data_IF_972001747321
#
_entry.id   IF_972001747321
#
_cell.length_a   1.000
_cell.length_b   1.000
_cell.length_c   1.000
_cell.angle_alpha   90.00
_cell.angle_beta   90.00
_cell.angle_gamma   90.00
#
_symmetry.space_group_name_H-M   'P 1'
#
loop_
_entity.id
_entity.type
_entity.pdbx_description
1 polymer ?
#
# COMPACT_ATOMS: atom_id res chain seq x y z
N UNK A 1 -6.38 -1.99 -5.25
CA UNK A 1 -6.02 -0.91 -4.22
C UNK A 1 -5.01 -0.13 -4.80
N UNK A 2 -5.58 1.22 -5.29
CA UNK A 2 -4.31 2.39 -5.98
C UNK A 2 -5.02 3.22 -4.67
N UNK A 3 -3.62 4.14 -4.54
CA UNK A 3 -3.55 5.69 -4.14
C UNK A 3 -3.94 6.71 -4.57
N UNK A 4 -4.51 7.70 -4.30
CA UNK A 4 -5.16 9.18 -5.00
C UNK A 4 -5.48 10.23 -3.72
N UNK A 5 -4.89 11.26 -4.74
CA UNK A 5 -4.53 12.70 -3.56
C UNK A 5 -6.47 12.98 -3.18
N UNK A 6 -7.01 12.90 -2.40
CA UNK A 6 -8.21 13.53 -2.50
C UNK A 6 -8.95 13.93 -0.87
N UNK A 7 -9.81 14.55 -1.08
CA UNK A 7 -9.96 15.40 0.18
C UNK A 7 -10.89 14.54 1.37
N UNK A 8 -10.64 14.67 2.80
CA UNK A 8 -11.26 13.89 3.95
C UNK A 8 -12.92 13.89 3.45
N UNK A 9 -13.61 12.65 3.37
CA UNK A 9 -14.91 12.21 3.57
C UNK A 9 -15.38 11.90 5.18
N UNK A 10 -16.57 12.23 5.27
CA UNK A 10 -17.26 11.84 6.44
C UNK A 10 -16.62 10.34 7.24
N UNK A 11 -16.40 9.58 6.54
CA UNK A 11 -16.85 8.01 6.79
C UNK A 11 -15.36 7.64 6.87
N UNK A 12 -14.28 8.04 6.38
CA UNK A 12 -12.70 8.02 5.97
C UNK A 12 -12.01 7.95 7.57
N UNK A 13 -11.32 7.16 7.61
CA UNK A 13 -10.44 7.27 8.76
C UNK A 13 -9.33 8.35 8.15
N UNK A 14 -9.28 9.22 9.04
CA UNK A 14 -7.73 9.83 8.98
C UNK A 14 -6.72 9.51 9.82
N UNK A 15 -4.95 9.79 9.19
CA UNK A 15 -4.32 9.35 10.40
C UNK A 15 -3.35 11.05 10.06
N UNK A 16 -3.22 11.03 11.01
CA UNK A 16 -2.40 12.51 10.51
C UNK A 16 -0.81 11.97 10.95
N UNK A 17 -0.11 12.66 9.44
CA UNK A 17 1.54 12.55 10.30
C UNK A 17 2.30 14.38 10.12
N UNK A 18 2.99 14.22 10.92
CA UNK A 18 4.06 15.82 10.74
C UNK A 18 3.66 16.16 9.32
N UNK A 19 3.74 15.06 8.20
CA UNK A 19 4.23 15.92 6.88
C UNK A 19 2.75 15.71 5.39
N UNK A 20 1.89 14.66 5.80
CA UNK A 20 1.03 14.00 5.06
C UNK A 20 -0.13 13.57 6.26
N UNK A 21 -1.49 13.91 5.73
CA UNK A 21 -2.34 13.15 6.05
C UNK A 21 -2.62 11.85 5.09
N UNK A 22 -2.80 10.67 5.91
CA UNK A 22 -3.49 9.90 4.90
C UNK A 22 -4.92 9.81 5.43
N UNK A 23 -5.50 9.32 4.32
CA UNK A 23 -7.07 9.08 4.30
C UNK A 23 -7.32 7.69 4.11
N UNK A 24 -8.29 6.76 4.69
CA UNK A 24 -8.09 4.94 4.33
C UNK A 24 -9.74 5.32 4.00
N UNK A 25 -10.43 4.49 3.20
CA UNK A 25 -11.52 4.80 2.80
C UNK A 25 -11.72 3.32 4.18
N UNK A 26 -13.05 3.00 4.38
CA UNK A 26 -13.73 2.09 5.65
C UNK A 26 -13.31 0.65 5.57
N UNK A 27 -12.99 0.29 4.15
CA UNK A 27 -13.10 -0.75 3.62
C UNK A 27 -11.48 -1.45 3.62
N UNK A 28 -10.66 -0.60 3.27
CA UNK A 28 -9.32 -0.46 3.33
C UNK A 28 -8.89 -0.77 5.16
N UNK A 29 -9.42 0.67 6.17
CA UNK A 29 -9.03 0.27 7.40
C UNK A 29 -9.38 -1.28 7.80
N UNK A 30 -10.81 -1.79 7.46
CA UNK A 30 -10.92 -3.08 8.10
C UNK A 30 -10.36 -3.89 7.35
N UNK A 31 -9.55 -4.08 6.55
CA UNK A 31 -8.27 -4.95 5.93
C UNK A 31 -6.76 -4.74 6.41
N UNK A 32 -6.50 -3.05 6.97
CA UNK A 32 -5.14 -2.69 7.83
C UNK A 32 -5.77 -3.32 9.02
N UNK A 33 -6.74 -3.20 10.07
CA UNK A 33 -7.06 -3.64 11.13
C UNK A 33 -6.71 -5.37 11.42
N UNK A 34 -7.13 -6.23 10.23
CA UNK A 34 -6.87 -7.42 10.21
C UNK A 34 -5.73 -7.81 9.80
N UNK A 35 -5.03 -7.22 8.95
CA UNK A 35 -4.05 -7.22 8.61
C UNK A 35 -2.31 -7.06 9.38
N UNK A 36 -2.50 -6.27 10.60
CA UNK A 36 -1.96 -6.06 11.83
C UNK A 36 -0.96 -4.64 11.06
N UNK A 37 -1.25 -3.80 10.46
CA UNK A 37 -1.24 -2.78 9.72
C UNK A 37 -0.52 -2.42 8.53
N UNK A 38 -0.35 -1.14 8.28
CA UNK A 38 -0.16 -0.50 6.60
C UNK A 38 1.57 0.18 6.68
N UNK A 39 2.43 -0.38 6.15
CA UNK A 39 3.73 0.24 5.73
C UNK A 39 3.62 0.90 4.75
N UNK A 40 3.95 2.51 4.86
CA UNK A 40 4.39 2.74 2.86
C UNK A 40 5.61 3.39 2.81
N UNK A 41 5.99 2.67 1.88
CA UNK A 41 7.93 3.60 2.19
C UNK A 41 7.85 4.06 0.65
N UNK A 42 8.74 4.69 0.63
CA UNK A 42 9.50 5.24 -0.90
C UNK A 42 10.40 4.84 -0.85
N UNK A 43 10.72 4.28 -2.49
CA UNK A 43 12.19 3.46 -2.85
C UNK A 43 12.72 4.75 -3.83
N UNK A 44 13.61 4.79 -3.76
CA UNK A 44 14.27 5.67 -5.00
C UNK A 44 15.99 5.38 -4.56
N UNK A 45 15.64 4.02 -6.03
CA UNK A 45 16.72 3.36 -6.69
C UNK A 45 17.68 4.26 -7.79
N UNK A 46 17.05 5.29 -7.90
CA UNK A 46 17.98 5.84 -9.31
C UNK A 46 17.16 5.20 -10.88
N UNK A 47 17.06 3.82 -10.71
CA UNK A 47 16.46 2.81 -11.59
C UNK A 47 14.90 3.03 -11.54
N UNK A 48 14.46 3.02 -10.71
CA UNK A 48 12.79 3.36 -9.93
C UNK A 48 13.03 4.01 -8.83
N UNK A 49 11.54 4.38 -9.33
CA UNK A 49 11.17 5.78 -8.27
C UNK A 49 9.51 5.35 -7.88
N UNK A 50 9.32 4.89 -6.14
CA UNK A 50 8.00 5.03 -6.33
C UNK A 50 7.60 4.52 -4.91
N UNK A 51 6.42 4.39 -4.28
CA UNK A 51 5.74 4.25 -2.96
C UNK A 51 5.57 2.49 -3.27
N UNK A 52 6.06 1.89 -2.25
CA UNK A 52 5.75 0.25 -2.01
C UNK A 52 4.48 0.33 -0.74
N UNK A 53 3.53 -0.47 -0.47
CA UNK A 53 2.99 -0.48 0.21
C UNK A 53 2.82 -2.21 0.74
N UNK A 54 2.56 -2.37 2.08
CA UNK A 54 2.68 -3.79 2.52
C UNK A 54 2.14 -3.43 4.02
N UNK A 55 1.23 -4.23 3.70
CA UNK A 55 0.59 -5.25 4.86
C UNK A 55 1.29 -6.06 5.77
N UNK A 56 1.02 -5.63 7.18
CA UNK A 56 1.85 -6.37 8.45
C UNK A 56 2.14 -7.92 8.88
N UNK A 57 0.73 -8.68 7.70
CA UNK A 57 0.30 -9.51 8.00
C UNK A 57 0.72 -10.19 6.50
N UNK A 58 1.60 -10.07 5.97
CA UNK A 58 1.87 -11.05 4.39
C UNK A 58 2.59 -12.57 5.11
N UNK A 59 1.37 -13.24 5.15
CA UNK A 59 1.66 -14.61 5.00
C UNK A 59 1.52 -14.63 3.53
N UNK A 60 2.60 -15.25 2.76
CA UNK A 60 2.34 -14.69 1.75
C UNK A 60 2.93 -13.57 0.54
N UNK A 61 4.05 -13.63 0.57
CA UNK A 61 4.97 -12.74 -0.39
C UNK A 61 4.69 -13.18 -1.78
N UNK A 62 4.14 -12.59 -2.60
CA UNK A 62 3.55 -12.67 -3.65
C UNK A 62 4.15 -12.04 -4.90
N UNK A 63 5.60 -12.33 -4.54
CA UNK A 63 6.56 -11.91 -5.82
C UNK A 63 5.85 -11.99 -6.86
N UNK A 64 5.24 -10.64 -7.13
CA UNK A 64 5.37 -9.21 -8.55
C UNK A 64 6.41 -8.73 -8.72
N UNK A 65 7.91 -9.78 -9.05
CA UNK A 65 8.94 -9.29 -9.29
C UNK A 65 9.54 -9.93 -10.59
N UNK A 66 8.62 -9.62 -11.80
CA UNK A 66 9.11 -10.12 -13.10
C UNK A 66 8.37 -9.85 -13.82
N UNK A 67 8.32 -8.50 -14.96
CA UNK A 67 8.98 -8.42 -16.08
C UNK A 67 10.41 -8.81 -16.24
N UNK A 68 10.21 -10.07 -16.45
CA UNK A 68 11.74 -10.71 -17.41
C UNK A 68 11.15 -12.33 -17.53
N UNK A 69 11.02 -12.77 -18.76
CA UNK A 69 11.38 -13.38 -19.62
C UNK A 69 11.26 -14.88 -18.84
N UNK A 70 9.96 -15.43 -19.25
CA UNK A 70 10.32 -17.21 -19.40
C UNK A 70 9.39 -18.12 -18.41
N UNK A 71 8.11 -18.10 -18.92
CA UNK A 71 7.42 -19.24 -18.06
C UNK A 71 6.38 -18.91 -17.33
N UNK A 72 5.68 -19.51 -17.68
CA UNK A 72 4.02 -19.76 -17.10
C UNK A 72 3.40 -20.61 -16.24
N UNK A 73 2.60 -20.07 -15.28
CA UNK A 73 1.56 -21.52 -14.60
C UNK A 73 0.22 -20.65 -14.27
N UNK A 74 -0.85 -20.93 -15.06
CA UNK A 74 -2.11 -21.01 -14.64
C UNK A 74 -2.59 -22.18 -13.84
#
# INVERSE_FOLDING_TARGET
MGMALDEPKDEDLSVETPHLTFIMAPDVESLVSQSGGLVIDYVDDGMRKGYTVTLGNQVGSDDCGSCGEGGGCG
#
